data_IF_128760519792
#
_entry.id   IF_128760519792
#
_cell.length_a   1.000
_cell.length_b   1.000
_cell.length_c   1.000
_cell.angle_alpha   90.00
_cell.angle_beta   90.00
_cell.angle_gamma   90.00
#
_symmetry.space_group_name_H-M   'P 1'
#
loop_
_entity.id
_entity.type
_entity.pdbx_description
1 polymer ?
#
# COMPACT_ATOMS: atom_id res chain seq x y z
N UNK A 1 -29.30 -27.18 -13.70
CA UNK A 1 -29.09 -27.04 -12.17
C UNK A 1 -27.45 -28.48 -11.61
N UNK A 2 -26.89 -28.34 -11.94
CA UNK A 2 -25.75 -29.32 -12.02
C UNK A 2 -25.81 -29.05 -9.52
N UNK A 3 -25.76 -30.29 -9.59
CA UNK A 3 -25.52 -30.40 -7.57
C UNK A 3 -24.14 -30.04 -7.83
N UNK A 4 -24.33 -28.55 -6.66
CA UNK A 4 -22.62 -28.17 -5.86
C UNK A 4 -22.18 -29.20 -5.58
N UNK A 5 -20.90 -29.83 -6.38
CA UNK A 5 -19.50 -30.78 -5.92
C UNK A 5 -19.29 -30.13 -4.18
N UNK A 6 -18.95 -28.58 -4.57
CA UNK A 6 -18.42 -28.08 -3.44
C UNK A 6 -19.07 -28.38 -2.38
N UNK A 7 -18.91 -28.49 -0.98
CA UNK A 7 -19.27 -28.43 0.49
C UNK A 7 -20.26 -26.80 0.78
N UNK A 8 -20.96 -26.83 1.05
CA UNK A 8 -21.96 -25.80 1.43
C UNK A 8 -21.06 -24.40 2.47
N UNK A 9 -20.07 -25.40 3.07
CA UNK A 9 -19.28 -24.19 4.02
C UNK A 9 -18.18 -23.41 3.08
N UNK A 10 -17.58 -23.97 2.30
CA UNK A 10 -16.92 -23.57 1.47
C UNK A 10 -17.16 -22.88 -0.52
N UNK A 11 -18.73 -23.22 -0.31
CA UNK A 11 -19.33 -22.44 -1.35
C UNK A 11 -20.11 -21.23 -0.88
N UNK A 12 -20.56 -21.14 0.03
CA UNK A 12 -21.01 -19.92 0.81
C UNK A 12 -19.84 -18.30 0.97
N UNK A 13 -18.90 -18.54 1.55
CA UNK A 13 -18.17 -17.56 1.23
C UNK A 13 -18.07 -17.01 -0.38
N UNK A 14 -17.35 -18.29 -0.98
CA UNK A 14 -17.31 -17.87 -2.65
C UNK A 14 -17.70 -16.97 -3.21
N UNK A 15 -19.33 -17.82 -3.30
CA UNK A 15 -20.35 -17.04 -3.56
C UNK A 15 -21.16 -15.65 -3.29
N UNK A 16 -20.62 -15.52 -2.11
CA UNK A 16 -20.57 -14.21 -1.37
C UNK A 16 -19.80 -12.91 -2.00
N UNK A 17 -18.88 -13.53 -2.25
CA UNK A 17 -17.10 -12.77 -2.78
C UNK A 17 -17.51 -12.66 -4.26
N UNK A 18 -17.49 -13.44 -5.29
CA UNK A 18 -17.45 -13.68 -6.35
C UNK A 18 -18.57 -13.48 -7.37
N UNK A 19 -19.96 -13.91 -6.68
CA UNK A 19 -21.39 -13.68 -7.43
C UNK A 19 -22.09 -14.93 -7.35
N UNK A 20 -23.27 -15.64 -7.20
CA UNK A 20 -24.01 -16.91 -6.95
C UNK A 20 -23.89 -17.17 -9.16
N UNK A 21 -23.99 -16.36 -9.81
CA UNK A 21 -23.56 -16.52 -11.89
C UNK A 21 -21.60 -17.13 -11.82
N UNK A 22 -21.22 -16.34 -10.92
CA UNK A 22 -19.76 -16.55 -11.34
C UNK A 22 -19.18 -18.10 -10.03
N UNK A 23 -19.79 -17.98 -9.32
CA UNK A 23 -19.66 -19.36 -8.56
C UNK A 23 -20.11 -20.86 -9.34
N UNK A 24 -21.66 -20.35 -9.68
CA UNK A 24 -21.69 -21.43 -10.57
C UNK A 24 -20.91 -21.43 -12.10
N UNK A 25 -20.76 -20.90 -12.69
CA UNK A 25 -19.92 -20.97 -14.00
C UNK A 25 -18.71 -21.57 -13.87
N UNK A 26 -17.77 -20.93 -12.66
CA UNK A 26 -16.14 -21.41 -12.64
C UNK A 26 -16.56 -22.59 -11.81
N UNK A 27 -16.85 -22.66 -10.64
CA UNK A 27 -16.75 -23.97 -9.58
C UNK A 27 -17.61 -25.02 -10.10
N UNK A 28 -18.94 -24.86 -10.20
CA UNK A 28 -20.21 -25.65 -10.24
C UNK A 28 -20.33 -25.83 -11.52
N UNK A 29 -19.62 -25.60 -12.46
CA UNK A 29 -19.88 -25.91 -14.15
C UNK A 29 -18.13 -26.28 -14.74
N UNK A 30 -17.15 -25.71 -14.04
CA UNK A 30 -16.10 -25.89 -13.96
C UNK A 30 -15.48 -25.30 -15.34
N UNK A 31 -16.36 -24.35 -16.04
CA UNK A 31 -15.64 -23.31 -17.50
C UNK A 31 -15.04 -22.01 -16.64
N UNK A 32 -13.55 -22.58 -16.26
CA UNK A 32 -12.56 -21.47 -16.09
C UNK A 32 -12.34 -20.67 -16.85
N UNK A 33 -12.41 -20.71 -17.96
CA UNK A 33 -12.07 -20.00 -19.12
C UNK A 33 -13.43 -18.69 -19.53
N UNK A 34 -14.70 -18.98 -18.73
CA UNK A 34 -15.12 -17.08 -19.10
C UNK A 34 -14.29 -16.55 -18.43
N UNK A 35 -14.43 -15.22 -19.29
CA UNK A 35 -13.31 -13.96 -19.09
C UNK A 35 -14.06 -13.24 -17.93
N UNK A 36 -15.45 -12.85 -18.48
CA UNK A 36 -15.87 -12.31 -17.15
C UNK A 36 -15.70 -12.88 -15.90
N UNK A 37 -16.05 -14.01 -15.62
CA UNK A 37 -15.88 -14.08 -14.32
C UNK A 37 -14.51 -14.58 -13.41
N UNK A 38 -14.00 -14.94 -14.93
CA UNK A 38 -12.71 -15.34 -14.35
C UNK A 38 -11.10 -13.93 -13.96
N UNK A 39 -11.91 -13.20 -14.92
CA UNK A 39 -11.77 -11.93 -14.30
C UNK A 39 -12.17 -11.08 -12.83
N UNK A 40 -13.28 -11.11 -12.64
CA UNK A 40 -13.50 -10.81 -11.38
C UNK A 40 -13.31 -11.40 -10.25
N UNK A 41 -13.16 -12.84 -10.32
CA UNK A 41 -13.20 -13.96 -9.27
C UNK A 41 -11.52 -13.61 -9.16
N UNK A 42 -10.04 -13.68 -9.62
CA UNK A 42 -8.86 -12.97 -10.01
C UNK A 42 -8.68 -11.80 -9.28
N UNK A 43 -9.62 -10.61 -9.70
CA UNK A 43 -9.74 -9.01 -9.08
C UNK A 43 -9.74 -9.46 -7.30
N UNK A 44 -11.18 -10.04 -7.60
CA UNK A 44 -11.31 -10.31 -5.89
C UNK A 44 -10.64 -11.23 -4.85
N UNK A 45 -9.82 -12.01 -5.40
CA UNK A 45 -8.76 -12.68 -4.56
C UNK A 45 -7.37 -12.04 -4.44
N UNK A 46 -6.81 -11.33 -5.05
CA UNK A 46 -5.74 -10.47 -5.40
C UNK A 46 -6.13 -8.94 -4.26
N UNK A 47 -7.61 -8.68 -4.89
CA UNK A 47 -7.73 -7.45 -3.90
C UNK A 47 -7.54 -8.18 -2.01
N UNK A 48 -8.59 -9.56 -2.12
CA UNK A 48 -8.17 -9.90 -0.56
C UNK A 48 -6.97 -10.21 0.17
N UNK A 49 -5.98 -10.44 -1.03
CA UNK A 49 -4.36 -11.15 -0.84
C UNK A 49 -3.49 -9.57 -0.48
N UNK A 50 -4.36 -8.46 -0.91
CA UNK A 50 -3.42 -6.85 -0.91
C UNK A 50 -3.85 -6.86 0.63
N UNK A 51 -5.49 -6.63 0.86
CA UNK A 51 -5.77 -6.81 2.43
C UNK A 51 -5.25 -6.91 3.37
N UNK A 52 -5.28 -8.55 3.10
CA UNK A 52 -4.48 -9.40 3.95
C UNK A 52 -2.73 -9.15 4.43
N UNK A 53 -2.48 -8.63 3.27
CA UNK A 53 -0.73 -8.16 3.25
C UNK A 53 -0.85 -6.81 3.83
N UNK A 54 -1.90 -6.30 3.83
CA UNK A 54 -1.85 -4.80 4.69
C UNK A 54 -1.82 -4.76 5.94
N UNK A 55 -2.84 -6.07 6.32
CA UNK A 55 -2.97 -6.63 8.33
C UNK A 55 -1.60 -6.52 8.90
N UNK A 56 -0.58 -7.05 8.19
CA UNK A 56 0.75 -7.84 8.39
C UNK A 56 1.88 -7.03 8.26
N UNK A 57 1.70 -6.05 7.71
CA UNK A 57 3.02 -5.48 6.73
C UNK A 57 3.83 -4.38 7.91
N UNK A 58 2.64 -3.79 8.82
CA UNK A 58 3.64 -2.72 10.01
C UNK A 58 3.91 -3.46 10.67
N UNK A 59 2.96 -4.31 11.13
CA UNK A 59 3.20 -5.48 12.30
C UNK A 59 4.76 -5.41 13.23
N UNK A 60 5.76 -6.40 11.99
CA UNK A 60 7.58 -6.19 12.26
C UNK A 60 7.93 -5.17 13.02
N UNK A 61 7.48 -3.84 12.29
CA UNK A 61 8.13 -2.62 12.99
C UNK A 61 7.32 -2.08 14.35
N UNK A 62 5.95 -2.38 14.92
CA UNK A 62 5.52 -1.76 15.67
C UNK A 62 6.34 -3.49 16.87
N UNK A 63 6.25 -4.45 16.50
CA UNK A 63 6.80 -5.41 17.59
C UNK A 63 8.32 -4.69 17.65
N UNK A 64 8.77 -4.48 17.09
CA UNK A 64 10.30 -3.59 17.07
C UNK A 64 10.49 -2.96 17.67
N UNK A 65 9.40 -1.93 17.98
CA UNK A 65 9.74 -0.05 18.87
C UNK A 65 9.09 -0.98 20.24
N UNK A 66 7.87 -1.81 20.34
CA UNK A 66 7.65 -2.38 21.38
C UNK A 66 8.58 -2.96 22.60
N UNK A 67 9.55 -4.29 21.75
CA UNK A 67 10.58 -4.75 21.82
C UNK A 67 11.55 -3.81 22.74
N UNK A 68 12.14 -2.79 21.53
CA UNK A 68 13.54 -1.97 21.66
C UNK A 68 13.20 -0.90 22.48
N UNK A 69 12.07 -1.15 22.88
CA UNK A 69 11.51 0.85 24.05
C UNK A 69 12.16 1.92 23.44
N UNK A 70 12.64 1.99 21.88
CA UNK A 70 13.47 3.00 21.33
C UNK A 70 12.97 3.22 19.88
N UNK A 71 12.53 4.59 19.97
CA UNK A 71 12.26 5.31 18.42
C UNK A 71 12.98 5.86 17.73
N UNK A 72 14.40 5.53 18.26
CA UNK A 72 15.50 6.38 17.81
C UNK A 72 15.59 6.19 15.87
N UNK A 73 15.82 6.76 15.14
CA UNK A 73 15.95 6.48 13.64
C UNK A 73 14.71 6.25 12.78
N UNK A 74 13.28 6.46 13.55
CA UNK A 74 12.06 6.62 13.24
C UNK A 74 11.56 7.98 12.70
N UNK A 75 11.04 7.92 11.39
CA UNK A 75 10.57 10.01 11.34
C UNK A 75 9.51 9.57 11.91
N UNK A 76 8.78 10.63 12.82
CA UNK A 76 8.00 11.11 12.85
C UNK A 76 6.69 11.62 11.69
N UNK A 77 7.34 12.51 11.12
CA UNK A 77 6.92 12.88 9.70
C UNK A 77 6.51 12.09 8.93
N UNK A 78 6.97 11.15 8.69
CA UNK A 78 6.96 10.08 7.61
C UNK A 78 5.82 9.27 7.97
N UNK A 79 5.56 9.09 9.24
CA UNK A 79 4.71 8.12 9.94
C UNK A 79 3.19 9.14 9.72
N UNK A 80 3.37 10.37 10.29
CA UNK A 80 2.15 11.00 10.27
C UNK A 80 1.44 11.43 8.79
N UNK A 81 2.39 11.51 7.70
CA UNK A 81 1.96 11.75 6.34
C UNK A 81 1.58 10.49 5.70
N UNK A 82 1.71 9.45 6.30
CA UNK A 82 1.18 8.10 5.93
C UNK A 82 0.17 7.44 6.13
N UNK A 83 -0.36 8.26 7.44
CA UNK A 83 -1.73 8.22 8.47
C UNK A 83 -2.07 9.16 7.17
N UNK A 84 -1.88 10.35 6.98
CA UNK A 84 -2.80 11.31 6.81
C UNK A 84 -3.27 10.88 5.32
N UNK A 85 -2.62 10.56 4.24
CA UNK A 85 -2.56 9.84 3.11
C UNK A 85 -3.78 8.19 2.96
N UNK A 86 -3.67 7.72 4.21
CA UNK A 86 -4.59 7.00 4.35
C UNK A 86 -5.88 7.56 4.68
N UNK A 87 -5.88 8.53 5.82
CA UNK A 87 -7.69 8.62 5.86
C UNK A 87 -8.12 9.25 4.74
N UNK A 88 -7.23 10.05 3.86
CA UNK A 88 -7.84 10.89 2.49
C UNK A 88 -8.30 9.15 1.50
N UNK A 89 -7.34 8.56 1.73
CA UNK A 89 -7.43 7.40 0.66
C UNK A 89 -8.99 6.52 1.05
N UNK A 90 -9.17 6.24 2.54
CA UNK A 90 -10.20 5.53 2.99
C UNK A 90 -10.83 6.65 2.40
N UNK A 91 -11.93 7.51 3.17
CA UNK A 91 -12.21 8.43 3.20
C UNK A 91 -12.98 8.84 1.66
N UNK A 92 -12.04 8.93 0.50
CA UNK A 92 -12.28 8.89 -0.67
C UNK A 92 -13.01 7.57 -1.39
N UNK A 93 -12.28 6.50 -1.09
CA UNK A 93 -13.03 4.97 -1.58
C UNK A 93 -14.19 4.91 -0.95
N UNK A 94 -14.30 5.55 -0.16
CA UNK A 94 -16.05 4.72 0.57
C UNK A 94 -16.85 6.04 0.23
N UNK A 95 -16.86 6.98 -0.05
CA UNK A 95 -17.92 8.29 -0.38
C UNK A 95 -17.90 7.84 -1.24
N UNK A 96 -17.43 7.34 -2.64
CA UNK A 96 -17.30 6.78 -3.75
C UNK A 96 -18.37 5.46 -4.04
N UNK A 97 -18.83 5.00 -2.83
CA UNK A 97 -19.01 3.58 -2.93
C UNK A 97 -18.46 2.54 -3.78
N UNK A 98 -17.11 2.50 -3.67
CA UNK A 98 -15.85 1.43 -3.48
C UNK A 98 -16.46 0.33 -3.12
N UNK A 99 -16.01 -0.86 -3.33
CA UNK A 99 -15.86 -2.14 -2.46
C UNK A 99 -14.82 -2.13 -1.17
N UNK A 100 -14.48 -2.68 -0.36
CA UNK A 100 -13.78 -2.52 0.67
C UNK A 100 -12.34 -3.07 -0.14
N UNK A 101 -12.60 -4.25 -0.96
CA UNK A 101 -11.30 -4.79 -1.76
C UNK A 101 -10.61 -3.86 -1.76
N UNK A 102 -10.81 -3.01 -2.39
CA UNK A 102 -9.91 -1.41 -3.08
C UNK A 102 -9.39 -0.54 -1.83
N UNK A 103 -9.66 -0.29 -0.51
CA UNK A 103 -9.57 0.65 -0.03
C UNK A 103 -9.15 -0.24 1.50
N UNK A 104 -9.41 -1.84 2.00
CA UNK A 104 -9.00 -2.27 2.96
C UNK A 104 -7.40 -2.57 3.28
N UNK A 105 -6.29 -2.37 2.44
CA UNK A 105 -5.42 -2.29 3.10
C UNK A 105 -4.97 -1.15 3.39
N UNK A 106 -5.40 0.18 2.86
CA UNK A 106 -5.35 1.62 3.72
C UNK A 106 -5.79 1.65 4.86
N UNK A 107 -6.98 1.00 5.37
CA UNK A 107 -7.56 0.87 6.38
C UNK A 107 -6.86 0.15 7.41
N UNK A 108 -6.28 -1.22 7.06
CA UNK A 108 -5.29 -1.53 8.60
C UNK A 108 -4.06 -1.26 8.61
N UNK A 109 -3.50 -0.72 7.12
CA UNK A 109 -2.20 -0.16 7.69
C UNK A 109 -2.35 1.50 7.91
N UNK A 110 -3.23 2.32 8.02
CA UNK A 110 -3.89 3.22 8.57
C UNK A 110 -3.82 3.28 10.03
N UNK A 111 -4.49 2.45 10.33
CA UNK A 111 -4.91 2.04 11.93
C UNK A 111 -3.72 1.27 12.31
N UNK A 112 -2.53 0.81 11.95
CA UNK A 112 -1.34 0.22 12.52
C UNK A 112 -0.47 1.65 12.51
N UNK A 113 -0.41 2.46 11.22
CA UNK A 113 0.48 3.61 11.31
C UNK A 113 0.12 4.77 12.47
N UNK A 114 -1.34 5.15 12.64
CA UNK A 114 -1.75 5.67 13.65
C UNK A 114 -0.99 5.42 15.06
N UNK A 115 -1.72 3.97 15.12
CA UNK A 115 -1.29 3.45 16.43
C UNK A 115 0.76 3.38 16.31
N UNK A 116 1.43 3.65 15.89
CA UNK A 116 2.78 3.80 15.37
C UNK A 116 3.19 5.46 16.07
N UNK A 117 2.29 5.78 15.02
CA UNK A 117 2.93 7.44 15.24
C UNK A 117 2.38 7.85 16.75
N UNK A 118 1.61 7.46 17.82
CA UNK A 118 1.05 7.71 19.10
C UNK A 118 2.02 7.26 19.68
N UNK A 119 2.77 5.77 19.68
CA UNK A 119 3.82 5.48 20.68
C UNK A 119 5.04 6.52 20.29
N UNK A 120 5.05 6.52 19.27
CA UNK A 120 6.46 7.65 18.99
C UNK A 120 6.16 8.81 19.84
N UNK A 121 5.01 9.57 19.66
CA UNK A 121 5.10 10.40 20.44
C UNK A 121 5.36 10.12 22.24
N UNK A 122 4.41 9.27 22.59
CA UNK A 122 4.77 8.57 23.90
C UNK A 122 5.96 8.09 24.68
N UNK A 123 6.57 7.75 23.95
CA UNK A 123 8.20 7.03 23.77
C UNK A 123 9.38 8.69 24.28
N UNK A 124 9.04 9.23 23.23
CA UNK A 124 9.85 10.56 23.06
C UNK A 124 9.49 11.36 24.47
N UNK A 125 8.46 10.97 25.06
CA UNK A 125 8.58 12.18 26.50
C UNK A 125 6.95 13.35 26.00
N UNK A 126 6.60 13.26 25.02
CA UNK A 126 5.50 14.05 24.57
C UNK A 126 4.09 13.62 24.54
N UNK A 127 3.57 12.79 25.78
CA UNK A 127 2.69 12.47 25.73
C UNK A 127 1.03 13.70 25.78
N UNK A 128 1.49 15.07 26.24
CA UNK A 128 0.46 15.99 25.93
C UNK A 128 0.02 16.15 24.41
N UNK A 129 1.07 15.66 23.06
CA UNK A 129 1.40 16.20 21.98
C UNK A 129 0.95 14.80 21.45
N UNK A 130 1.07 13.55 21.91
CA UNK A 130 0.11 12.52 21.64
C UNK A 130 -1.26 12.58 21.62
N UNK A 131 -1.95 13.17 22.31
CA UNK A 131 -3.71 13.00 22.81
C UNK A 131 -3.93 13.83 21.95
N UNK A 132 -3.46 15.06 21.37
CA UNK A 132 -4.01 16.46 21.20
C UNK A 132 -3.65 15.60 19.40
N UNK A 133 -2.28 14.98 18.73
CA UNK A 133 -1.88 14.23 17.41
C UNK A 133 -3.42 13.51 17.36
N UNK A 134 -3.40 12.71 18.22
CA UNK A 134 -4.67 12.10 18.15
C UNK A 134 -6.05 12.18 18.25
N UNK A 135 -6.27 13.15 18.90
CA UNK A 135 -7.52 14.15 18.92
C UNK A 135 -7.67 14.66 17.29
N UNK A 136 -6.93 15.20 16.78
CA UNK A 136 -6.52 15.96 15.63
C UNK A 136 -7.37 15.30 14.71
N UNK A 137 -5.98 13.96 14.55
CA UNK A 137 -6.34 13.01 13.48
C UNK A 137 -7.83 12.17 13.31
N UNK A 138 -8.69 12.21 14.80
CA UNK A 138 -10.15 11.48 14.52
C UNK A 138 -10.85 12.40 14.20
N UNK A 139 -10.63 13.99 14.52
CA UNK A 139 -11.49 14.85 13.89
C UNK A 139 -11.65 15.08 12.62
N UNK A 140 -10.16 15.18 12.01
CA UNK A 140 -10.05 14.97 10.49
C UNK A 140 -10.56 13.98 9.73
N UNK A 141 -10.51 12.85 10.45
CA UNK A 141 -11.10 11.88 9.49
C UNK A 141 -12.51 11.94 9.82
N UNK A 142 -13.23 12.30 11.15
CA UNK A 142 -14.46 12.26 11.21
C UNK A 142 -15.21 13.62 10.01
N UNK A 143 -14.36 14.56 9.76
CA UNK A 143 -14.47 16.21 8.46
C UNK A 143 -14.62 15.48 7.28
N UNK A 144 -13.51 14.58 6.77
CA UNK A 144 -13.34 14.34 5.46
C UNK A 144 -14.35 13.09 4.97
N UNK A 145 -14.68 12.03 5.95
CA UNK A 145 -15.86 11.39 5.73
C UNK A 145 -17.56 12.18 5.71
N UNK A 146 -17.78 13.35 6.54
CA UNK A 146 -18.82 14.11 6.20
C UNK A 146 -18.83 15.41 4.54
N UNK A 147 -19.78 14.56 3.68
CA UNK A 147 -19.85 15.21 2.83
C UNK A 147 -20.43 16.58 2.97
N UNK A 148 -21.21 17.12 3.97
CA UNK A 148 -21.25 19.01 4.14
C UNK A 148 -20.13 19.48 4.71
N UNK A 149 -18.76 18.68 5.40
CA UNK A 149 -18.06 19.60 6.03
C UNK A 149 -17.20 20.02 4.78
N UNK A 150 -16.78 18.34 3.48
CA UNK A 150 -15.86 17.83 2.71
C UNK A 150 -16.39 18.19 1.32
N UNK A 151 -17.17 19.15 0.84
CA UNK A 151 -17.13 18.75 -0.71
C UNK A 151 -16.31 18.35 -1.92
N UNK A 152 -17.24 17.05 -2.84
CA UNK A 152 -16.68 16.26 -3.55
C UNK A 152 -15.50 16.77 -4.24
N UNK A 153 -15.31 17.90 -4.79
CA UNK A 153 -14.18 18.35 -5.66
C UNK A 153 -12.92 18.33 -4.55
N UNK A 154 -13.07 18.96 -3.54
CA UNK A 154 -11.90 19.26 -2.59
C UNK A 154 -11.54 17.72 -1.85
N UNK A 155 -12.29 16.60 -2.24
CA UNK A 155 -11.91 15.63 -1.79
C UNK A 155 -11.28 14.57 -2.73
N UNK A 156 -11.36 15.18 -4.16
CA UNK A 156 -10.58 14.43 -5.34
C UNK A 156 -9.27 15.16 -5.59
N UNK A 157 -9.25 16.35 -4.84
CA UNK A 157 -7.85 17.50 -5.14
C UNK A 157 -7.02 16.78 -3.91
N UNK A 158 -8.10 16.52 -2.63
CA UNK A 158 -6.82 15.78 -1.50
C UNK A 158 -6.53 14.60 -1.35
N UNK A 159 -7.14 13.67 -2.62
CA UNK A 159 -6.83 12.29 -3.04
C UNK A 159 -6.08 12.54 -4.00
N UNK A 160 -5.85 13.55 -5.25
CA UNK A 160 -5.29 13.49 -5.75
C UNK A 160 -3.57 13.70 -5.36
N UNK A 161 -3.67 14.82 -4.39
CA UNK A 161 -2.52 14.91 -3.58
C UNK A 161 -1.68 13.87 -3.14
N UNK A 162 -2.93 12.80 -2.62
CA UNK A 162 -1.80 11.87 -2.13
C UNK A 162 -0.97 10.99 -3.00
N UNK A 163 -0.95 10.77 -4.42
CA UNK A 163 -0.71 10.52 -5.30
C UNK A 163 0.55 10.52 -5.17
N UNK A 164 0.96 11.83 -5.52
CA UNK A 164 2.78 12.25 -5.59
C UNK A 164 3.37 11.67 -4.67
N UNK A 165 2.42 11.86 -3.61
CA UNK A 165 3.53 11.59 -1.60
C UNK A 165 4.31 9.76 -1.93
N UNK A 166 3.25 9.41 -2.73
CA UNK A 166 3.82 7.94 -2.94
C UNK A 166 4.71 7.72 -3.90
N UNK A 167 4.72 8.64 -5.01
CA UNK A 167 5.72 8.47 -5.41
C UNK A 167 7.13 8.92 -5.23
N UNK A 168 6.82 10.64 -4.71
CA UNK A 168 8.33 10.55 -3.98
C UNK A 168 8.95 9.95 -3.44
N UNK A 169 7.82 9.06 -2.31
CA UNK A 169 9.14 8.34 -1.31
C UNK A 169 10.31 7.27 -1.93
N UNK A 170 9.93 7.22 -4.07
CA UNK A 170 10.79 6.39 -4.48
C UNK A 170 11.98 6.93 -5.40
N UNK A 171 11.62 8.30 -5.81
CA UNK A 171 12.46 9.40 -6.43
C UNK A 171 13.98 8.83 -5.55
N UNK A 172 14.25 9.37 -4.86
CA UNK A 172 15.38 9.49 -4.04
C UNK A 172 16.12 7.95 -4.28
N UNK A 173 15.45 7.40 -3.90
CA UNK A 173 16.18 5.72 -3.94
C UNK A 173 16.14 5.31 -5.68
N UNK A 174 15.43 5.67 -6.74
CA UNK A 174 15.60 5.53 -8.04
C UNK A 174 17.00 6.89 -8.30
N UNK A 175 17.14 7.42 -8.15
CA UNK A 175 18.44 8.25 -8.58
C UNK A 175 19.60 8.05 -7.61
N UNK A 176 19.39 7.35 -6.59
CA UNK A 176 20.44 7.49 -5.98
C UNK A 176 21.24 6.05 -6.35
N UNK A 177 20.27 4.85 -6.31
CA UNK A 177 20.90 3.39 -7.50
C UNK A 177 21.32 4.05 -9.17
N UNK A 178 20.55 5.01 -9.68
CA UNK A 178 21.03 5.52 -10.83
C UNK A 178 22.46 5.86 -10.95
N UNK A 179 22.63 6.86 -9.63
CA UNK A 179 24.01 7.73 -9.54
C UNK A 179 25.32 6.43 -9.17
N UNK A 180 24.65 6.07 -8.51
CA UNK A 180 25.41 5.08 -7.58
C UNK A 180 25.50 3.84 -8.98
N UNK A 181 25.03 3.67 -9.81
CA UNK A 181 25.26 2.18 -10.10
C UNK A 181 25.34 1.15 -9.56
N UNK A 182 24.76 0.89 -8.09
CA UNK A 182 25.02 0.16 -7.35
C UNK A 182 23.44 -0.22 -6.59
N UNK A 183 23.05 -1.56 -6.40
CA UNK A 183 21.54 -1.27 -5.76
C UNK A 183 21.71 -1.70 -4.30
N UNK A 184 23.40 -1.49 -3.52
CA UNK A 184 23.56 -1.40 -2.25
C UNK A 184 22.36 -2.72 -1.42
N UNK A 185 22.08 -2.65 -0.12
CA UNK A 185 21.51 -3.17 0.72
C UNK A 185 20.22 -3.41 0.33
N UNK A 186 19.73 -2.60 -0.87
CA UNK A 186 18.28 -3.05 -0.99
C UNK A 186 17.71 -4.36 -1.48
N UNK A 187 17.09 -4.85 -0.69
CA UNK A 187 16.09 -5.87 -0.92
C UNK A 187 15.38 -6.49 -2.42
N UNK A 188 15.77 -7.25 -3.40
CA UNK A 188 15.94 -7.54 -4.40
C UNK A 188 13.82 -8.36 -4.11
N UNK A 189 14.26 -9.36 -2.95
CA UNK A 189 12.63 -9.68 -2.75
C UNK A 189 11.54 -8.68 -2.44
N UNK A 190 12.06 -7.82 -1.66
CA UNK A 190 11.14 -6.44 -1.05
C UNK A 190 11.18 -5.22 -2.26
N UNK A 191 11.99 -5.40 -3.56
CA UNK A 191 11.68 -4.33 -4.52
C UNK A 191 10.46 -5.66 -5.74
N UNK A 192 10.89 -6.76 -5.72
CA UNK A 192 9.94 -7.53 -6.99
C UNK A 192 8.27 -7.55 -6.22
N UNK A 193 8.32 -8.12 -5.10
CA UNK A 193 7.27 -7.79 -4.25
C UNK A 193 6.22 -6.39 -4.52
N UNK A 194 6.94 -5.17 -4.27
CA UNK A 194 6.22 -4.09 -4.26
C UNK A 194 5.87 -4.19 -6.04
N UNK A 195 6.53 -4.43 -6.84
CA UNK A 195 6.20 -4.32 -8.29
C UNK A 195 4.96 -5.04 -8.23
N UNK A 196 4.96 -6.55 -8.28
CA UNK A 196 4.24 -7.03 -8.49
C UNK A 196 3.00 -6.85 -7.60
N UNK A 197 2.70 -6.22 -6.15
CA UNK A 197 1.66 -5.73 -5.43
C UNK A 197 1.46 -4.30 -6.53
N UNK A 198 1.57 -3.74 -6.69
CA UNK A 198 1.36 -2.56 -7.78
C UNK A 198 0.97 -2.86 -8.77
N UNK A 199 1.39 -4.00 -9.81
CA UNK A 199 0.89 -4.58 -10.50
C UNK A 199 -0.29 -5.22 -10.64
N UNK A 200 -0.95 -6.00 -9.51
CA UNK A 200 -1.86 -6.38 -9.11
C UNK A 200 -2.83 -5.92 -8.60
N UNK A 201 -2.46 -4.34 -7.64
CA UNK A 201 -3.45 -3.32 -7.69
C UNK A 201 -3.96 -2.55 -9.10
N UNK A 202 -2.61 -2.42 -9.92
CA UNK A 202 -3.90 -2.09 -11.19
C UNK A 202 -4.87 -2.56 -11.80
N UNK A 203 -4.36 -4.27 -11.93
CA UNK A 203 -5.33 -4.63 -12.41
C UNK A 203 -6.47 -4.83 -11.59
N UNK A 204 -6.60 -4.43 -10.10
CA UNK A 204 -7.93 -5.07 -9.96
C UNK A 204 -8.50 -3.33 -9.70
N UNK A 205 -7.82 -2.21 -9.81
CA UNK A 205 -8.47 -0.86 -10.18
C UNK A 205 -9.31 -0.61 -11.74
N UNK A 206 -8.59 -1.69 -12.33
CA UNK A 206 -9.13 -1.73 -13.56
C UNK A 206 -10.37 -2.50 -13.71
N UNK A 207 -10.52 -3.44 -12.80
CA UNK A 207 -11.63 -4.40 -12.59
C UNK A 207 -12.87 -3.46 -11.73
N UNK A 208 -12.25 -2.74 -10.78
CA UNK A 208 -13.62 -3.00 -9.60
C UNK A 208 -13.40 -1.48 -9.72
N UNK A 209 -12.66 -0.30 -10.14
CA UNK A 209 -13.19 0.93 -9.97
C UNK A 209 -13.13 1.53 -11.12
N UNK A 210 -14.17 2.49 -11.50
CA UNK A 210 -14.63 3.25 -12.61
C UNK A 210 -14.19 4.98 -12.60
N UNK A 211 -12.66 5.16 -11.95
CA UNK A 211 -12.64 6.38 -11.69
C UNK A 211 -11.12 6.69 -12.02
N UNK A 212 -10.47 7.58 -13.31
CA UNK A 212 -9.77 7.58 -13.74
C UNK A 212 -8.32 8.44 -12.81
N UNK A 213 -8.68 9.12 -11.46
CA UNK A 213 -7.78 9.20 -10.55
C UNK A 213 -7.26 8.37 -9.59
N UNK A 214 -8.11 7.10 -9.44
CA UNK A 214 -7.52 6.06 -8.78
C UNK A 214 -6.17 5.09 -9.43
N UNK A 215 -7.16 5.08 -10.98
CA UNK A 215 -6.65 4.89 -11.80
C UNK A 215 -5.19 4.90 -11.83
N UNK A 216 -4.97 6.10 -12.37
CA UNK A 216 -3.64 7.42 -12.89
C UNK A 216 -2.90 7.15 -11.36
N UNK A 217 -3.27 6.99 -10.23
CA UNK A 217 -2.21 6.24 -8.65
C UNK A 217 -1.65 5.32 -9.14
N UNK A 218 -2.86 3.97 -9.25
CA UNK A 218 -2.32 2.62 -9.53
C UNK A 218 -1.40 2.67 -10.73
N UNK A 219 -1.31 3.57 -11.74
CA UNK A 219 -0.36 3.27 -13.02
C UNK A 219 0.89 4.05 -12.50
N UNK A 220 0.65 5.34 -12.08
CA UNK A 220 2.51 5.94 -11.48
C UNK A 220 3.31 5.09 -10.54
N UNK A 221 2.36 4.81 -9.31
CA UNK A 221 2.78 3.64 -8.73
C UNK A 221 3.48 2.56 -9.13
N UNK A 222 2.86 1.41 -10.38
CA UNK A 222 3.47 0.46 -11.11
C UNK A 222 4.96 0.80 -11.87
N UNK A 223 4.83 2.12 -12.53
CA UNK A 223 5.58 3.31 -12.96
C UNK A 223 6.92 2.92 -12.35
N UNK A 224 7.09 3.50 -10.89
CA UNK A 224 7.69 3.55 -10.15
C UNK A 224 8.25 2.56 -9.94
N UNK A 225 8.37 1.78 -8.92
CA UNK A 225 7.88 0.61 -8.56
C UNK A 225 8.98 -0.29 -9.65
N UNK A 226 7.85 -0.09 -11.02
CA UNK A 226 8.35 -1.02 -12.59
C UNK A 226 10.60 -0.22 -12.71
N UNK A 227 9.96 1.08 -12.87
CA UNK A 227 11.74 1.37 -12.81
C UNK A 227 12.65 1.14 -11.37
N UNK A 228 12.03 0.75 -10.35
CA UNK A 228 13.28 0.19 -9.46
C UNK A 228 13.25 -1.43 -9.60
N UNK A 229 12.41 -2.21 -10.28
CA UNK A 229 12.72 -3.59 -10.29
C UNK A 229 13.65 -3.68 -11.36
N UNK A 230 13.66 -2.83 -12.56
CA UNK A 230 14.51 -2.88 -13.71
C UNK A 230 15.70 -2.39 -13.28
N UNK A 231 15.96 -1.40 -12.55
CA UNK A 231 17.33 -0.66 -11.58
C UNK A 231 17.98 -1.94 -11.23
N UNK A 232 17.40 -2.68 -10.12
CA UNK A 232 17.12 -4.33 -9.36
C UNK A 232 18.03 -5.39 -10.47
N UNK A 233 17.33 -5.15 -11.35
CA UNK A 233 17.74 -6.15 -12.55
C UNK A 233 19.30 -5.68 -13.12
N UNK A 234 19.02 -4.44 -13.69
CA UNK A 234 20.43 -4.32 -14.30
C UNK A 234 21.81 -3.83 -13.52
N UNK A 235 21.89 -3.06 -12.04
CA UNK A 235 22.69 -3.04 -11.34
C UNK A 235 22.93 -4.39 -10.48
N UNK A 236 22.30 -5.41 -10.44
CA UNK A 236 22.12 -6.58 -9.40
C UNK A 236 23.71 -6.62 -9.17
N UNK A 237 24.66 -7.12 -10.26
CA UNK A 237 25.88 -7.12 -10.08
C UNK A 237 26.75 -6.56 -9.93
N UNK A 238 26.38 -5.25 -10.09
CA UNK A 238 27.37 -4.00 -10.07
C UNK A 238 28.22 -3.96 -8.94
N UNK A 239 29.70 -3.59 -9.04
CA UNK A 239 30.75 -3.82 -7.91
C UNK A 239 30.33 -2.30 -7.57
N UNK A 240 30.28 -2.25 -5.92
CA UNK A 240 30.18 -1.38 -5.02
C UNK A 240 30.75 -0.13 -5.36
N UNK A 241 30.71 1.31 -5.78
CA UNK A 241 31.34 2.14 -5.92
C UNK A 241 32.90 2.44 -4.93
N UNK A 242 33.79 2.61 -5.64
CA UNK A 242 35.36 3.22 -5.35
C UNK A 242 35.40 4.24 -4.25
N UNK A 243 35.02 4.27 -2.69
CA UNK A 243 35.32 5.44 -1.86
C UNK A 243 36.22 6.13 -2.03
N UNK A 244 35.93 7.27 -2.83
CA UNK A 244 36.91 8.26 -3.01
C UNK A 244 37.56 9.35 -1.03
N UNK A 245 37.05 8.78 -0.18
CA UNK A 245 37.24 9.42 1.18
C UNK A 245 38.48 7.45 1.26
N UNK A 246 38.45 7.07 0.38
CA UNK A 246 39.72 6.15 1.55
C UNK A 246 40.46 5.93 0.54
N UNK A 247 40.63 7.11 -0.28
CA UNK A 247 41.98 6.89 -1.35
C UNK A 247 42.75 7.72 -0.34
N UNK A 248 42.55 9.04 -0.20
CA UNK A 248 42.93 10.16 0.60
C UNK A 248 44.04 9.93 1.32
N UNK A 249 43.16 9.04 2.21
CA UNK A 249 43.82 8.28 3.37
C UNK A 249 44.99 7.49 3.31
N UNK A 250 45.24 6.69 2.33
CA UNK A 250 46.12 5.84 1.69
C UNK A 250 47.54 6.40 1.18
N UNK A 251 47.37 8.05 0.65
CA UNK A 251 47.86 8.67 -0.24
C UNK A 251 49.07 9.44 1.08
N UNK A 252 48.58 9.73 2.52
CA UNK A 252 49.17 10.09 2.77
C UNK A 252 50.09 9.39 4.26
N UNK A 253 50.18 8.44 3.97
CA UNK A 253 51.75 7.60 4.47
C UNK A 253 52.56 6.94 3.17
#
# INVERSE_FOLDING_TARGET
MSSPWLPAILRSPIAMLIGENCTETLIDNLNLFEPMCLRHALSKGLGLGIVLGGCIVKLPQLFKIINSGSVVGISLASYFLEVLANIITIAYNYRKGYAFTTYGEAFFIGVQNFVITLLILLMAGRASLSVVTGALLLALSYSLFNASLVGGAMMSTLYGLTIPLVIFSRIPQIYAIHKNKYTGQLSAFAVFNYFFGTAARLFTTLVEVDDSLVLLGAVLALAANGVLAAQMLYYWNAPAPKDKHRLDSKKKD
#
